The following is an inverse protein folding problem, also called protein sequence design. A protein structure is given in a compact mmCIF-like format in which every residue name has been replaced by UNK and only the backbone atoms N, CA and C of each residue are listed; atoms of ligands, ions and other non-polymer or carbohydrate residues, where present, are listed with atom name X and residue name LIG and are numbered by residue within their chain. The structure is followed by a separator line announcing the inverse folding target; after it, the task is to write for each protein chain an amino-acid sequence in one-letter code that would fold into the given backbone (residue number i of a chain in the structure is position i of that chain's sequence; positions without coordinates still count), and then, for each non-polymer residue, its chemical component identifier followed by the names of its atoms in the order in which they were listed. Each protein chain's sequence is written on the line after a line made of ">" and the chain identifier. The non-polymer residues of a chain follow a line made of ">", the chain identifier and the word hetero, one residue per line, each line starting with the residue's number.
data_IF_534222277934
#
_entry.id   IF_534222277934
#
_cell.length_a   1.000
_cell.length_b   1.000
_cell.length_c   1.000
_cell.angle_alpha   90.00
_cell.angle_beta   90.00
_cell.angle_gamma   90.00
#
_symmetry.space_group_name_H-M   'P 1'
#
loop_
_entity.id
_entity.type
_entity.pdbx_description
1 polymer ?
#
# COMPACT_ATOMS: atom_id res chain seq x y z
N UNK A 1 32.75 -20.13 -1.82
CA UNK A 1 32.86 -18.80 -1.52
C UNK A 1 32.79 -18.51 -3.10
N UNK A 2 31.54 -17.69 -3.66
CA UNK A 2 31.19 -17.29 -4.45
C UNK A 2 32.07 -15.56 -5.00
N UNK A 3 33.27 -15.90 -5.63
CA UNK A 3 33.47 -14.57 -6.28
C UNK A 3 33.06 -13.19 -6.35
N UNK A 4 33.16 -12.33 -5.57
CA UNK A 4 33.21 -10.80 -5.79
C UNK A 4 34.10 -10.42 -7.24
N UNK A 5 34.47 -10.49 -8.00
CA UNK A 5 34.98 -10.79 -9.29
C UNK A 5 35.36 -8.98 -8.89
N UNK A 6 36.31 -8.84 -8.70
CA UNK A 6 37.20 -7.42 -8.70
C UNK A 6 36.96 -6.52 -9.44
N UNK A 7 36.50 -5.02 -9.75
CA UNK A 7 35.78 -4.21 -10.43
C UNK A 7 36.91 -3.95 -11.51
N UNK A 8 38.18 -4.17 -11.25
CA UNK A 8 39.43 -4.16 -12.08
C UNK A 8 39.10 -5.45 -13.18
N UNK A 9 38.67 -6.52 -12.55
CA UNK A 9 38.61 -7.79 -13.74
C UNK A 9 37.63 -7.70 -14.76
N UNK A 10 36.56 -6.81 -14.24
CA UNK A 10 35.17 -6.19 -15.12
C UNK A 10 36.08 -5.15 -16.62
N UNK A 11 36.25 -4.20 -16.14
CA UNK A 11 37.04 -3.77 -16.86
C UNK A 11 37.96 -4.22 -17.76
N UNK A 12 38.60 -5.30 -17.38
CA UNK A 12 39.87 -5.91 -18.17
C UNK A 12 38.89 -6.43 -19.56
N UNK A 13 37.99 -7.12 -18.46
CA UNK A 13 36.92 -7.50 -19.75
C UNK A 13 36.04 -7.19 -20.63
N UNK A 14 35.92 -5.52 -20.13
CA UNK A 14 35.34 -4.68 -20.80
C UNK A 14 36.04 -4.31 -22.54
N UNK A 15 37.23 -3.98 -22.11
CA UNK A 15 38.02 -3.40 -22.49
C UNK A 15 38.52 -4.86 -23.84
N UNK A 16 38.61 -5.38 -23.22
CA UNK A 16 38.77 -6.95 -23.98
C UNK A 16 37.67 -7.18 -25.31
N UNK A 17 36.58 -7.21 -24.69
CA UNK A 17 35.47 -7.07 -25.46
C UNK A 17 35.65 -5.67 -26.83
N UNK A 18 35.83 -4.74 -25.80
CA UNK A 18 36.18 -3.98 -26.80
C UNK A 18 36.87 -3.93 -28.27
N UNK A 19 38.08 -4.19 -27.52
CA UNK A 19 39.33 -4.45 -28.80
C UNK A 19 39.11 -5.65 -29.63
N UNK A 20 38.20 -6.99 -29.10
CA UNK A 20 37.94 -7.80 -30.15
C UNK A 20 36.77 -7.12 -31.06
N UNK A 21 35.88 -6.65 -30.49
CA UNK A 21 34.18 -6.42 -31.39
C UNK A 21 35.10 -5.14 -32.26
N UNK A 22 36.13 -4.40 -32.14
CA UNK A 22 35.94 -3.16 -32.83
C UNK A 22 35.42 -2.40 -33.12
N UNK A 23 34.54 -2.16 -31.92
CA UNK A 23 33.57 -1.17 -31.55
C UNK A 23 33.72 -0.65 -29.90
N UNK A 24 33.08 0.52 -30.00
CA UNK A 24 33.11 1.50 -28.85
C UNK A 24 32.06 0.94 -28.09
N UNK A 25 32.28 1.78 -26.92
CA UNK A 25 31.66 1.12 -25.46
C UNK A 25 29.93 1.88 -25.72
N UNK A 26 30.17 2.52 -26.52
CA UNK A 26 28.62 3.46 -26.52
C UNK A 26 27.75 2.84 -27.53
N UNK A 27 28.61 2.32 -28.77
CA UNK A 27 28.17 1.42 -29.77
C UNK A 27 27.65 0.17 -29.45
N UNK A 28 28.53 -0.03 -28.09
CA UNK A 28 28.25 -1.82 -27.55
C UNK A 28 26.71 -1.58 -27.00
N UNK A 29 26.50 -0.45 -26.52
CA UNK A 29 25.42 -0.07 -25.20
C UNK A 29 24.01 0.54 -26.44
N UNK A 30 24.63 0.57 -27.20
CA UNK A 30 23.32 1.26 -28.32
C UNK A 30 22.90 -0.37 -28.88
N UNK A 31 23.98 -0.97 -29.61
CA UNK A 31 23.37 -2.28 -29.94
C UNK A 31 22.65 -3.42 -28.94
N UNK A 32 22.79 -3.33 -27.58
CA UNK A 32 22.11 -4.15 -26.35
C UNK A 32 20.69 -3.25 -26.52
N UNK A 33 20.53 -2.27 -26.21
CA UNK A 33 19.78 -1.13 -25.96
C UNK A 33 18.37 -1.08 -27.66
N UNK A 34 19.05 -1.40 -28.44
CA UNK A 34 18.43 -1.91 -29.67
C UNK A 34 17.65 -3.02 -29.44
N UNK A 35 18.38 -3.70 -29.75
CA UNK A 35 18.42 -5.19 -29.18
C UNK A 35 17.09 -6.20 -27.95
N UNK A 36 17.49 -4.70 -26.98
CA UNK A 36 15.99 -5.28 -26.19
C UNK A 36 15.21 -4.58 -26.42
N UNK A 37 14.75 -3.49 -27.07
CA UNK A 37 13.90 -2.76 -27.70
C UNK A 37 13.04 -3.58 -28.66
N UNK A 38 13.94 -5.08 -28.92
CA UNK A 38 12.99 -5.70 -29.70
C UNK A 38 11.85 -6.61 -28.87
N UNK A 39 12.36 -6.50 -27.52
CA UNK A 39 11.80 -7.53 -27.10
C UNK A 39 10.41 -6.82 -26.36
N UNK A 40 8.69 -7.55 -26.28
CA UNK A 40 8.26 -6.98 -26.36
C UNK A 40 7.66 -6.78 -24.65
N UNK A 41 8.20 -7.39 -23.81
CA UNK A 41 8.09 -7.93 -22.21
C UNK A 41 9.08 -6.32 -21.85
N UNK A 42 10.22 -6.14 -22.26
CA UNK A 42 11.02 -4.56 -22.45
C UNK A 42 10.17 -3.49 -22.60
N UNK A 43 10.21 -3.82 -23.44
CA UNK A 43 8.79 -2.56 -24.17
C UNK A 43 7.56 -2.04 -23.70
N UNK A 44 7.09 -3.38 -22.78
CA UNK A 44 5.68 -3.17 -21.85
C UNK A 44 5.99 -2.50 -20.30
N UNK A 45 7.28 -3.45 -19.98
CA UNK A 45 7.95 -2.64 -18.70
C UNK A 45 8.23 -1.49 -18.84
N UNK A 46 8.96 -0.58 -19.89
CA UNK A 46 9.03 0.36 -19.83
C UNK A 46 7.79 1.18 -20.02
N UNK A 47 6.92 1.14 -20.68
CA UNK A 47 6.04 1.98 -20.97
C UNK A 47 5.34 1.86 -19.49
N UNK A 48 4.98 0.43 -18.73
CA UNK A 48 4.32 0.62 -17.59
C UNK A 48 4.99 1.34 -16.57
N UNK A 49 6.16 1.65 -17.00
CA UNK A 49 7.40 2.22 -15.77
C UNK A 49 6.77 4.06 -16.00
N UNK A 50 7.02 4.62 -17.59
CA UNK A 50 6.86 6.14 -17.74
C UNK A 50 5.43 6.10 -17.23
N UNK A 51 4.13 5.02 -17.57
CA UNK A 51 2.46 5.49 -17.16
C UNK A 51 2.70 5.30 -15.42
N UNK A 52 3.58 4.90 -14.85
CA UNK A 52 3.80 4.74 -13.03
C UNK A 52 4.52 6.02 -13.10
N UNK A 53 4.90 6.66 -13.56
CA UNK A 53 6.03 7.76 -13.29
C UNK A 53 4.80 9.21 -13.18
N UNK A 54 4.37 8.85 -14.65
CA UNK A 54 3.25 10.52 -14.62
C UNK A 54 2.04 9.97 -13.62
N UNK A 55 1.99 8.73 -13.22
CA UNK A 55 0.65 8.31 -12.15
C UNK A 55 1.66 9.02 -10.81
N UNK A 56 2.58 8.97 -10.41
CA UNK A 56 2.97 9.35 -9.12
C UNK A 56 3.55 11.13 -9.48
N UNK A 57 4.21 11.52 -9.94
CA UNK A 57 4.02 12.79 -10.05
C UNK A 57 2.68 13.69 -10.06
N UNK A 58 1.65 13.02 -10.63
CA UNK A 58 0.14 13.67 -10.59
C UNK A 58 -0.09 13.73 -8.75
N UNK A 59 0.06 12.37 -8.37
CA UNK A 59 -0.27 12.25 -6.84
C UNK A 59 0.62 12.96 -5.96
N UNK A 60 1.90 13.39 -6.87
CA UNK A 60 2.55 14.36 -5.42
C UNK A 60 2.15 15.59 -5.58
N UNK A 61 1.58 15.93 -7.09
CA UNK A 61 1.10 17.22 -7.25
C UNK A 61 -0.12 17.34 -6.18
N UNK A 62 -0.98 16.20 -6.37
CA UNK A 62 -2.73 15.85 -5.69
C UNK A 62 -2.41 16.54 -4.63
N UNK A 63 -1.46 15.93 -3.39
CA UNK A 63 -0.85 15.61 -1.94
C UNK A 63 -0.49 17.42 -1.30
N UNK A 64 0.54 17.87 -2.69
CA UNK A 64 0.85 19.52 -2.16
C UNK A 64 0.04 20.20 -2.53
N UNK A 65 -1.57 20.11 -3.40
CA UNK A 65 -2.29 20.61 -3.22
C UNK A 65 -2.86 20.37 -1.51
N UNK A 66 -3.61 19.60 -1.16
CA UNK A 66 -3.91 19.01 -0.17
C UNK A 66 -3.42 19.52 0.98
N UNK A 67 -2.56 19.31 1.30
CA UNK A 67 -1.26 20.29 2.13
C UNK A 67 -1.60 21.73 2.37
N UNK A 68 -1.89 22.56 1.20
CA UNK A 68 -2.12 23.68 1.32
C UNK A 68 -3.58 23.96 1.70
N UNK A 69 -4.41 23.34 1.00
CA UNK A 69 -5.49 23.64 2.13
C UNK A 69 -5.84 23.42 3.14
N UNK A 70 -5.20 22.58 4.16
CA UNK A 70 -4.71 22.24 5.55
C UNK A 70 -4.34 23.38 6.34
N UNK A 71 -3.51 23.81 5.21
CA UNK A 71 -2.74 25.01 5.59
C UNK A 71 -3.87 26.62 5.81
N UNK A 72 -3.84 26.07 4.87
CA UNK A 72 -5.16 27.63 4.49
C UNK A 72 -6.21 27.33 5.59
N UNK A 73 -6.82 26.34 5.56
CA UNK A 73 -8.08 26.18 6.72
C UNK A 73 -7.79 26.32 7.73
N UNK A 74 -6.37 25.89 8.91
CA UNK A 74 -5.94 25.85 9.82
C UNK A 74 -5.76 27.34 9.95
N UNK A 75 -4.89 28.31 9.25
CA UNK A 75 -4.79 29.57 9.62
C UNK A 75 -5.74 30.58 9.20
N UNK A 76 -6.89 29.92 9.07
CA UNK A 76 -8.60 30.48 8.83
C UNK A 76 -9.02 30.63 9.97
N UNK A 77 -9.06 29.21 10.47
CA UNK A 77 -9.74 28.84 11.73
C UNK A 77 -8.75 29.84 13.30
N UNK A 78 -7.40 29.84 12.76
CA UNK A 78 -6.68 30.39 13.96
C UNK A 78 -6.84 32.14 13.88
N UNK A 79 -7.12 32.72 12.68
CA UNK A 79 -7.84 33.77 12.66
C UNK A 79 -9.42 34.25 13.23
N UNK A 80 -10.27 33.50 12.93
CA UNK A 80 -11.64 33.43 13.37
C UNK A 80 -11.12 33.49 14.77
N UNK A 81 -10.46 32.42 15.99
CA UNK A 81 -10.70 32.18 17.16
C UNK A 81 -9.79 33.39 17.55
N UNK A 82 -9.11 34.13 17.20
CA UNK A 82 -9.11 35.48 17.72
C UNK A 82 -9.77 36.67 17.60
N UNK A 83 -10.50 36.60 16.69
CA UNK A 83 -11.43 37.70 16.03
C UNK A 83 -12.41 37.14 17.83
N UNK A 84 -12.77 36.01 18.00
CA UNK A 84 -13.61 35.46 18.88
C UNK A 84 -13.28 35.77 20.05
N UNK A 85 -12.00 35.66 20.01
CA UNK A 85 -11.44 36.31 21.83
C UNK A 85 -11.09 37.91 21.84
N UNK A 86 -11.37 38.18 20.99
CA UNK A 86 -11.25 39.80 20.55
C UNK A 86 -12.72 40.55 20.93
N UNK A 87 -13.69 39.50 20.60
CA UNK A 87 -15.03 39.66 20.83
C UNK A 87 -15.19 39.78 22.56
N UNK A 88 -15.18 38.68 23.04
CA UNK A 88 -15.27 38.28 24.38
C UNK A 88 -14.51 38.92 25.56
N UNK A 89 -13.20 39.36 24.93
CA UNK A 89 -12.65 40.30 25.62
C UNK A 89 -12.97 41.92 25.60
N UNK A 90 -13.72 41.73 25.02
CA UNK A 90 -14.49 43.75 24.47
C UNK A 90 -15.82 43.62 25.93
N UNK A 91 -16.76 42.09 25.51
CA UNK A 91 -17.76 42.19 26.41
C UNK A 91 -17.23 41.85 27.96
N UNK A 92 -16.33 41.37 28.33
CA UNK A 92 -15.37 41.38 29.62
C UNK A 92 -15.75 40.04 30.14
N UNK A 93 -16.12 38.87 29.36
CA UNK A 93 -15.70 37.61 28.85
C UNK A 93 -14.55 36.91 29.09
N UNK A 94 -14.48 35.84 29.40
CA UNK A 94 -13.30 35.10 29.05
C UNK A 94 -13.43 33.89 28.03
N UNK A 95 -12.69 33.87 27.81
CA UNK A 95 -12.22 32.69 26.02
C UNK A 95 -12.49 31.76 26.65
N UNK A 96 -13.27 30.28 26.30
CA UNK A 96 -13.05 28.98 26.85
C UNK A 96 -12.85 28.27 25.54
N UNK A 97 -12.03 27.07 25.77
CA UNK A 97 -11.31 26.49 24.35
C UNK A 97 -12.08 25.10 24.49
N UNK A 98 -12.68 25.23 25.48
CA UNK A 98 -13.20 23.82 26.07
C UNK A 98 -14.67 23.36 25.34
N UNK A 99 -15.48 22.15 24.61
CA UNK A 99 -16.52 21.67 24.71
C UNK A 99 -17.33 22.00 25.90
N UNK A 100 -18.92 22.36 26.31
CA UNK A 100 -19.14 22.97 27.54
C UNK A 100 -19.80 21.71 28.11
N UNK A 101 -19.64 20.22 27.86
CA UNK A 101 -19.69 18.70 28.24
C UNK A 101 -18.69 18.58 29.02
N UNK A 102 -17.49 19.52 29.96
CA UNK A 102 -16.54 19.14 30.53
C UNK A 102 -16.74 19.69 31.86
N UNK A 103 -17.73 20.41 32.59
CA UNK A 103 -18.12 21.03 33.73
C UNK A 103 -18.94 19.88 34.18
N UNK A 104 -18.88 18.91 34.56
CA UNK A 104 -19.42 18.40 35.52
C UNK A 104 -18.08 17.70 36.86
N UNK A 105 -17.21 18.40 36.83
CA UNK A 105 -16.14 18.61 37.64
C UNK A 105 -16.11 20.49 38.47
N UNK A 106 -17.04 21.15 38.04
CA UNK A 106 -16.96 21.87 38.51
C UNK A 106 -17.45 23.44 38.63
N UNK A 107 -18.80 22.79 39.71
CA UNK A 107 -19.53 23.91 40.32
C UNK A 107 -20.71 24.76 39.37
N UNK A 108 -21.94 24.65 39.70
CA UNK A 108 -22.92 24.73 40.89
C UNK A 108 -24.28 24.11 40.63
N UNK A 109 -25.14 23.89 41.76
CA UNK A 109 -26.39 23.20 41.72
C UNK A 109 -27.10 24.83 41.18
N UNK A 110 -27.36 24.29 39.72
CA UNK A 110 -28.53 25.02 39.20
C UNK A 110 -29.56 25.01 39.55
N UNK A 111 -30.23 25.99 40.66
CA UNK A 111 -31.92 25.55 40.75
C UNK A 111 -32.70 25.27 39.67
N UNK A 112 -32.56 24.14 39.66
CA UNK A 112 -33.95 23.45 38.72
C UNK A 112 -35.57 23.65 39.89
N UNK A 113 -36.08 24.55 38.49
CA UNK A 113 -37.65 24.66 39.04
C UNK A 113 -38.20 23.23 38.55
N UNK A 114 -38.52 22.14 39.15
CA UNK A 114 -39.58 21.23 38.33
C UNK A 114 -41.33 21.54 38.07
N UNK A 115 -41.13 21.76 36.90
CA UNK A 115 -42.91 21.45 36.64
C UNK A 115 -42.86 20.35 36.68
N UNK A 116 -43.88 20.01 37.37
CA UNK A 116 -44.67 18.87 37.40
C UNK A 116 -45.69 18.80 35.79
N UNK A 117 -45.00 17.62 35.19
CA UNK A 117 -45.37 16.75 33.96
C UNK A 117 -46.59 16.39 34.05
N UNK A 118 -47.89 16.76 33.73
CA UNK A 118 -48.98 15.86 33.65
C UNK A 118 -49.24 15.56 32.11
N UNK A 119 -48.55 13.70 32.56
CA UNK A 119 -49.12 12.77 31.58
C UNK A 119 -48.97 12.59 30.05
N UNK A 120 -48.50 11.89 29.09
CA UNK A 120 -48.57 11.54 28.29
C UNK A 120 -47.74 11.66 26.86
N UNK A 121 -46.88 11.44 26.92
CA UNK A 121 -46.81 11.36 25.14
C UNK A 121 -45.01 10.12 24.84
N UNK A 122 -46.03 8.77 24.48
CA UNK A 122 -44.67 7.92 24.01
C UNK A 122 -43.38 7.78 23.29
N UNK A 123 -42.34 8.08 23.85
CA UNK A 123 -41.27 7.62 22.88
C UNK A 123 -40.79 6.16 23.30
N UNK A 124 -40.63 5.55 22.38
CA UNK A 124 -40.01 4.01 22.49
C UNK A 124 -38.69 3.84 23.01
N UNK A 125 -38.94 3.29 24.01
CA UNK A 125 -37.22 3.25 24.78
C UNK A 125 -36.27 2.26 23.90
N UNK A 126 -35.27 2.70 23.48
CA UNK A 126 -34.24 2.23 22.70
C UNK A 126 -33.27 1.68 23.80
N UNK A 127 -32.92 0.50 23.82
CA UNK A 127 -32.04 -0.54 24.74
C UNK A 127 -30.44 0.00 24.81
N UNK A 128 -30.46 0.83 26.12
CA UNK A 128 -29.51 0.90 26.61
C UNK A 128 -28.40 -0.57 27.58
N UNK A 129 -27.40 -0.88 26.37
CA UNK A 129 -26.95 -2.22 26.53
C UNK A 129 -24.97 -2.22 26.48
N UNK A 130 -24.58 -1.25 27.13
CA UNK A 130 -23.13 -1.85 27.15
C UNK A 130 -22.98 -1.14 28.50
N UNK A 131 -22.29 -1.59 29.75
CA UNK A 131 -22.03 -1.44 30.92
C UNK A 131 -20.40 -0.63 30.63
N UNK A 132 -20.04 0.34 31.53
CA UNK A 132 -18.71 0.73 31.92
C UNK A 132 -17.60 -0.20 32.09
N UNK A 133 -16.90 0.61 31.38
CA UNK A 133 -14.99 0.00 31.97
C UNK A 133 -14.29 1.09 31.19
N UNK A 134 -13.35 2.42 31.60
CA UNK A 134 -12.78 2.97 31.35
C UNK A 134 -12.47 3.70 30.38
N UNK A 135 -13.24 5.03 30.13
CA UNK A 135 -12.63 5.82 29.12
C UNK A 135 -11.77 7.16 29.48
N UNK A 136 -10.51 7.03 29.58
CA UNK A 136 -9.39 8.01 30.24
C UNK A 136 -9.48 9.23 28.96
N UNK A 137 -8.89 10.63 29.90
CA UNK A 137 -9.40 11.65 29.42
C UNK A 137 -8.51 12.45 28.25
N UNK A 138 -8.76 11.62 26.93
CA UNK A 138 -8.28 11.59 25.86
C UNK A 138 -8.83 12.14 24.41
N UNK A 139 -10.41 12.05 24.21
CA UNK A 139 -11.04 11.86 23.12
C UNK A 139 -10.65 13.21 22.18
N UNK A 140 -11.06 14.06 22.85
CA UNK A 140 -10.52 15.48 22.06
C UNK A 140 -9.02 15.51 21.41
N UNK A 141 -8.16 14.85 21.73
CA UNK A 141 -6.98 14.97 21.30
C UNK A 141 -6.94 13.57 20.27
N UNK A 142 -8.17 12.76 20.52
CA UNK A 142 -8.02 11.56 19.89
C UNK A 142 -8.25 12.00 17.97
N UNK A 143 -9.55 13.08 18.15
CA UNK A 143 -9.92 13.50 17.02
C UNK A 143 -8.66 13.78 15.91
N UNK A 144 -7.90 14.71 16.45
CA UNK A 144 -6.78 14.96 15.12
C UNK A 144 -5.77 13.72 15.55
N UNK A 145 -5.71 13.52 16.65
CA UNK A 145 -4.37 12.45 16.34
C UNK A 145 -4.97 11.30 15.72
N UNK A 146 -6.03 11.15 15.54
CA UNK A 146 -7.14 9.85 14.74
C UNK A 146 -6.25 10.14 13.45
N UNK A 147 -6.97 10.96 12.38
CA UNK A 147 -6.73 12.42 11.32
C UNK A 147 -5.23 12.08 11.36
N UNK A 148 -4.34 12.68 12.05
CA UNK A 148 -3.02 12.60 11.54
C UNK A 148 -2.62 10.90 11.82
N UNK A 149 -2.79 9.91 12.65
CA UNK A 149 -3.16 8.45 12.74
C UNK A 149 -2.95 7.80 11.66
N UNK A 150 -4.53 8.76 10.77
CA UNK A 150 -4.54 7.70 9.41
C UNK A 150 -3.79 8.04 8.17
N UNK A 151 -3.19 9.75 8.85
CA UNK A 151 -2.52 10.49 7.59
C UNK A 151 -1.00 10.00 8.19
N UNK A 152 -0.73 9.20 8.53
CA UNK A 152 0.89 9.06 9.15
C UNK A 152 0.54 7.26 8.75
N UNK A 153 -0.33 6.87 9.13
CA UNK A 153 -0.37 5.55 8.91
C UNK A 153 -0.63 4.67 7.58
N UNK A 154 -1.71 5.56 6.87
CA UNK A 154 -1.83 5.04 5.51
C UNK A 154 -0.64 5.02 4.10
N UNK A 155 0.06 6.35 4.42
CA UNK A 155 1.25 6.12 3.41
C UNK A 155 2.12 5.11 3.75
N UNK A 156 2.50 4.90 5.23
CA UNK A 156 3.71 4.01 5.92
C UNK A 156 2.66 2.56 5.88
N UNK A 157 1.53 2.45 5.48
CA UNK A 157 1.19 0.84 4.95
C UNK A 157 0.99 0.53 3.41
N UNK A 158 1.03 1.80 2.69
CA UNK A 158 1.06 1.67 1.43
C UNK A 158 2.63 1.25 1.10
N UNK A 159 3.69 2.05 1.70
CA UNK A 159 5.01 2.02 1.51
C UNK A 159 5.49 0.23 2.06
N UNK A 160 4.97 0.10 3.06
CA UNK A 160 4.82 -1.26 3.48
C UNK A 160 4.50 -2.56 2.51
N UNK A 161 3.78 -2.43 2.49
CA UNK A 161 3.28 -3.04 0.95
C UNK A 161 3.48 -3.18 -0.27
N UNK A 162 4.25 -1.95 -0.59
CA UNK A 162 5.16 -1.73 -2.09
C UNK A 162 6.22 -2.30 -1.69
N UNK A 163 7.28 -2.44 -0.32
CA UNK A 163 7.77 -3.44 0.17
C UNK A 163 8.22 -4.53 0.36
N UNK A 164 6.92 -4.69 0.81
CA UNK A 164 6.44 -6.68 1.08
C UNK A 164 6.67 -7.18 -0.91
N UNK A 165 5.93 -6.74 -2.03
CA UNK A 165 6.07 -6.57 -2.99
C UNK A 165 7.35 -6.53 -3.56
N UNK A 166 7.95 -5.34 -3.27
CA UNK A 166 9.48 -5.49 -4.01
C UNK A 166 10.17 -6.86 -3.19
N UNK A 167 10.16 -7.02 -2.15
CA UNK A 167 11.19 -7.77 -1.78
C UNK A 167 10.70 -9.57 -1.82
N UNK A 168 8.93 -9.96 -2.21
CA UNK A 168 8.62 -10.99 -2.74
C UNK A 168 9.48 -10.93 -4.33
N UNK A 169 9.15 -10.05 -4.85
CA UNK A 169 10.08 -9.83 -6.36
C UNK A 169 11.65 -10.16 -6.44
N UNK A 170 12.53 -9.44 -5.23
CA UNK A 170 13.65 -10.13 -4.55
C UNK A 170 13.71 -11.48 -4.72
N UNK A 171 12.78 -12.24 -3.79
CA UNK A 171 12.79 -13.86 -3.52
C UNK A 171 12.56 -14.40 -4.55
N UNK A 172 11.93 -14.06 -5.66
CA UNK A 172 11.33 -14.77 -6.68
C UNK A 172 12.75 -14.54 -7.87
N UNK A 173 13.19 -13.43 -7.99
CA UNK A 173 14.74 -13.13 -8.86
C UNK A 173 15.57 -14.25 -8.22
N UNK A 174 15.61 -14.02 -6.59
CA UNK A 174 16.99 -15.59 -5.83
C UNK A 174 16.26 -16.95 -6.52
N UNK A 175 15.28 -17.35 -6.27
CA UNK A 175 14.34 -18.75 -6.62
C UNK A 175 15.17 -18.65 -8.19
N UNK A 176 14.47 -18.18 -8.92
CA UNK A 176 15.29 -17.75 -10.13
C UNK A 176 16.84 -18.34 -10.63
N UNK A 177 17.21 -17.29 -10.14
CA UNK A 177 18.66 -17.96 -9.68
C UNK A 177 18.90 -18.69 -9.15
N UNK A 178 18.78 -19.39 -8.22
CA UNK A 178 19.14 -20.94 -7.60
C UNK A 178 18.78 -21.94 -8.21
N UNK A 179 17.59 -21.86 -8.86
CA UNK A 179 17.11 -22.96 -9.79
C UNK A 179 17.75 -22.80 -11.27
N UNK A 180 17.96 -21.83 -11.63
CA UNK A 180 18.97 -21.28 -12.42
C UNK A 180 20.93 -22.12 -12.41
N UNK A 181 21.39 -21.85 -11.09
CA UNK A 181 22.13 -22.31 -10.74
C UNK A 181 22.55 -23.89 -10.00
N UNK A 182 21.24 -24.59 -10.05
CA UNK A 182 21.09 -25.54 -9.55
C UNK A 182 20.75 -26.40 -10.63
N UNK A 183 20.43 -25.99 -11.82
CA UNK A 183 20.74 -26.87 -13.56
C UNK A 183 21.56 -26.41 -14.14
N UNK A 184 22.74 -25.73 -13.92
CA UNK A 184 24.19 -25.39 -14.19
C UNK A 184 25.03 -26.70 -13.36
N UNK A 185 25.05 -26.68 -12.20
CA UNK A 185 25.77 -27.72 -11.66
C UNK A 185 24.87 -29.17 -11.54
N UNK A 186 24.00 -29.48 -11.95
CA UNK A 186 23.05 -30.93 -12.86
C UNK A 186 23.83 -31.19 -13.75
N UNK A 187 24.08 -30.60 -14.48
CA UNK A 187 24.58 -30.51 -16.07
C UNK A 187 25.80 -31.48 -16.41
N UNK A 188 26.77 -31.30 -15.37
CA UNK A 188 28.09 -32.30 -14.88
C UNK A 188 27.76 -33.80 -15.08
N UNK A 189 26.49 -34.13 -14.89
CA UNK A 189 26.47 -35.39 -14.69
C UNK A 189 25.05 -36.23 -15.09
N UNK A 190 24.64 -36.16 -16.27
CA UNK A 190 24.33 -37.63 -17.14
C UNK A 190 23.63 -36.86 -18.81
N UNK A 191 24.59 -37.97 -19.83
CA UNK A 191 24.69 -37.58 -21.06
C UNK A 191 23.42 -38.54 -21.19
N UNK A 192 22.40 -37.87 -21.47
CA UNK A 192 21.36 -38.91 -22.27
C UNK A 192 19.89 -39.16 -21.84
N UNK A 193 18.57 -38.30 -21.96
CA UNK A 193 17.87 -38.75 -22.55
C UNK A 193 16.89 -37.77 -22.87
N UNK A 194 15.93 -37.35 -23.84
CA UNK A 194 14.99 -36.92 -24.45
C UNK A 194 14.06 -36.55 -23.77
N UNK A 195 13.68 -35.33 -23.03
CA UNK A 195 11.90 -35.26 -22.04
C UNK A 195 11.91 -33.85 -22.88
N UNK A 196 10.88 -34.27 -23.53
CA UNK A 196 9.64 -33.00 -24.27
C UNK A 196 9.46 -31.86 -23.31
N UNK A 197 9.63 -30.76 -23.44
CA UNK A 197 9.77 -29.53 -22.91
C UNK A 197 8.36 -29.30 -23.60
N UNK A 198 7.25 -29.54 -22.91
CA UNK A 198 6.05 -29.35 -22.91
C UNK A 198 5.55 -28.26 -21.77
N UNK A 199 5.47 -27.26 -22.22
CA UNK A 199 3.86 -26.48 -21.36
C UNK A 199 4.66 -25.06 -20.60
N UNK A 200 5.32 -23.83 -21.12
CA UNK A 200 5.40 -22.89 -20.63
C UNK A 200 3.98 -22.20 -22.12
N UNK A 201 3.16 -22.70 -22.04
CA UNK A 201 1.90 -22.19 -22.58
C UNK A 201 1.41 -20.96 -22.07
N UNK A 202 1.52 -19.49 -21.95
CA UNK A 202 0.78 -18.76 -21.63
C UNK A 202 -0.71 -18.72 -21.88
N UNK A 203 -1.29 -18.94 -20.59
CA UNK A 203 -3.06 -19.61 -20.94
C UNK A 203 -3.50 -18.51 -21.03
N UNK A 204 -4.06 -17.87 -21.99
CA UNK A 204 -5.78 -17.21 -22.30
C UNK A 204 -6.53 -17.22 -21.00
N UNK A 205 -6.84 -15.98 -20.97
CA UNK A 205 -7.34 -15.74 -19.24
C UNK A 205 -9.01 -16.28 -19.88
N UNK A 206 -9.28 -17.91 -19.04
CA UNK A 206 -10.28 -18.01 -19.67
C UNK A 206 -10.07 -20.18 -19.77
N UNK A 207 -9.18 -20.91 -19.40
CA UNK A 207 -9.34 -21.83 -20.10
C UNK A 207 -8.48 -22.68 -18.27
N UNK A 208 -9.30 -23.40 -17.84
CA UNK A 208 -8.80 -24.18 -16.28
C UNK A 208 -8.31 -25.33 -16.73
N UNK A 209 -7.10 -25.29 -15.99
CA UNK A 209 -6.35 -26.91 -16.27
C UNK A 209 -5.99 -27.73 -14.91
N UNK A 210 -6.01 -29.26 -14.95
CA UNK A 210 -6.07 -30.02 -14.05
C UNK A 210 -4.91 -29.65 -13.81
N UNK A 211 -4.38 -29.56 -12.07
CA UNK A 211 -3.09 -28.65 -11.60
C UNK A 211 -3.11 -27.42 -11.10
N UNK A 212 -3.99 -26.53 -11.50
CA UNK A 212 -3.77 -25.29 -11.12
C UNK A 212 -4.88 -25.23 -9.79
N UNK A 213 -4.47 -24.25 -8.96
CA UNK A 213 -4.63 -23.84 -7.96
C UNK A 213 -5.57 -22.90 -7.81
N UNK A 214 -7.04 -23.06 -7.32
CA UNK A 214 -7.83 -22.38 -7.10
C UNK A 214 -8.87 -22.36 -6.02
N UNK A 215 -9.25 -21.66 -5.77
CA UNK A 215 -9.98 -21.16 -4.32
C UNK A 215 -11.75 -21.92 -4.76
N UNK A 216 -12.05 -22.71 -3.97
CA UNK A 216 -13.63 -23.17 -4.50
C UNK A 216 -14.43 -23.13 -2.86
N UNK A 217 -15.28 -22.65 -3.43
CA UNK A 217 -16.67 -22.02 -2.44
C UNK A 217 -17.67 -23.25 -2.15
N UNK A 218 -17.25 -23.57 -1.11
CA UNK A 218 -18.35 -24.78 -0.84
C UNK A 218 -19.78 -24.09 -0.57
N UNK A 219 -20.57 -25.16 -0.10
CA UNK A 219 -22.62 -24.57 0.22
C UNK A 219 -22.19 -23.50 1.30
N UNK A 220 -21.66 -23.78 2.13
CA UNK A 220 -21.47 -23.42 3.36
C UNK A 220 -19.94 -22.22 2.93
N UNK A 221 -20.49 -21.01 2.45
CA UNK A 221 -19.89 -19.75 2.64
C UNK A 221 -18.17 -19.10 2.78
N UNK A 222 -17.42 -20.33 2.96
CA UNK A 222 -15.87 -19.81 2.78
C UNK A 222 -15.24 -20.78 1.38
N UNK A 223 -14.05 -19.90 1.42
CA UNK A 223 -13.33 -20.06 0.33
C UNK A 223 -12.13 -20.79 0.83
N UNK A 224 -11.88 -22.12 0.29
CA UNK A 224 -10.83 -23.06 0.18
C UNK A 224 -9.85 -23.76 -0.43
N UNK A 225 -9.12 -22.99 -0.67
CA UNK A 225 -7.55 -23.50 -1.22
C UNK A 225 -7.40 -25.00 -1.59
N UNK A 226 -7.52 -24.91 -2.80
CA UNK A 226 -7.29 -26.71 -3.34
C UNK A 226 -6.66 -26.83 -4.73
N UNK A 227 -6.16 -27.68 -5.22
CA UNK A 227 -5.73 -28.10 -6.53
C UNK A 227 -6.89 -29.05 -7.28
N UNK A 228 -7.23 -28.58 -8.64
CA UNK A 228 -8.25 -28.73 -9.08
C UNK A 228 -7.34 -30.21 -9.92
N UNK A 229 -8.22 -31.11 -9.60
CA UNK A 229 -7.87 -32.59 -10.12
C UNK A 229 -8.03 -32.91 -11.58
N UNK A 230 -9.64 -32.84 -11.85
CA UNK A 230 -10.42 -33.26 -13.02
C UNK A 230 -11.51 -32.42 -12.93
N UNK A 231 -11.78 -31.72 -13.87
CA UNK A 231 -13.32 -31.17 -14.31
C UNK A 231 -14.27 -32.68 -15.40
N UNK A 232 -15.48 -32.63 -14.33
CA UNK A 232 -16.32 -33.81 -15.19
C UNK A 232 -17.58 -33.05 -15.62
N UNK A 233 -17.84 -33.08 -16.95
CA UNK A 233 -19.02 -32.37 -17.33
C UNK A 233 -19.96 -33.40 -16.74
N UNK A 234 -21.01 -32.97 -16.20
CA UNK A 234 -22.53 -33.48 -16.46
C UNK A 234 -23.67 -32.57 -17.02
N UNK A 235 -24.04 -33.83 -17.87
CA UNK A 235 -25.04 -33.73 -19.53
C UNK A 235 -25.93 -34.05 -19.04
#
# INVERSE_FOLDING_TARGET
>A
GVAAMDFQEIQELQQEVMEALGISMEELQDIIDKELEKFECVKQRKQQLEELEKCVKQKEEEVARVDRLFDDASRAIDKCEILVKDLYSKLGLQYRESSSEDEDLAAQPMEVIEIPDEDDDDVMSIDSGWKHSSVSPLYLVQKTKKVLHIFFLFPSLQLREAMAAMRKSAQDVQKFMDAVNKKTNAQDVQKGQRVELRGLAFVNDGDLKVGMRILGKKRTKTWHKGTLIAIRTVG
#
